data_IF_616422362690
#
_entry.id   IF_616422362690
#
_cell.length_a   1.000
_cell.length_b   1.000
_cell.length_c   1.000
_cell.angle_alpha   90.00
_cell.angle_beta   90.00
_cell.angle_gamma   90.00
#
_symmetry.space_group_name_H-M   'P 1'
#
loop_
_entity.id
_entity.type
_entity.pdbx_description
1 polymer ?
#
# COMPACT_ATOMS: atom_id res chain seq x y z
N UNK A 1 -16.60 -37.46 27.20
CA UNK A 1 -16.11 -38.55 25.85
C UNK A 1 -15.57 -37.08 24.89
N UNK A 2 -14.81 -36.94 24.35
CA UNK A 2 -14.50 -36.13 23.06
C UNK A 2 -15.02 -36.92 21.82
N UNK A 3 -15.66 -36.47 20.74
CA UNK A 3 -15.73 -37.64 19.94
C UNK A 3 -13.84 -37.56 18.84
N UNK A 4 -13.93 -38.84 18.30
CA UNK A 4 -12.51 -39.17 18.17
C UNK A 4 -12.11 -38.37 16.71
N UNK A 5 -12.62 -37.85 16.25
CA UNK A 5 -12.86 -37.09 14.62
C UNK A 5 -11.97 -35.53 15.25
N UNK A 6 -12.67 -35.45 16.19
CA UNK A 6 -11.30 -33.99 16.83
C UNK A 6 -9.95 -34.27 17.66
N UNK A 7 -9.62 -35.54 17.97
CA UNK A 7 -8.17 -35.98 18.24
C UNK A 7 -7.62 -35.93 17.19
N UNK A 8 -8.52 -36.63 15.71
CA UNK A 8 -7.78 -36.81 14.72
C UNK A 8 -7.61 -35.51 13.53
N UNK A 9 -8.08 -34.72 14.22
CA UNK A 9 -7.76 -32.95 13.69
C UNK A 9 -6.04 -32.42 13.90
N UNK A 10 -5.34 -33.29 13.40
CA UNK A 10 -3.64 -32.96 13.15
C UNK A 10 -3.65 -31.41 12.43
N UNK A 11 -4.40 -31.12 10.98
CA UNK A 11 -4.00 -30.23 10.23
C UNK A 11 -4.88 -29.09 10.58
N UNK A 12 -3.99 -27.88 11.47
CA UNK A 12 -3.97 -26.36 11.09
C UNK A 12 -3.66 -25.87 9.36
N UNK A 13 -4.06 -26.95 8.70
CA UNK A 13 -3.42 -26.32 7.44
C UNK A 13 -4.02 -25.72 6.45
N UNK A 14 -5.19 -25.74 6.45
CA UNK A 14 -5.69 -24.92 5.43
C UNK A 14 -5.89 -23.73 4.86
N UNK A 15 -5.66 -23.15 5.90
CA UNK A 15 -5.40 -21.70 6.42
C UNK A 15 -4.21 -21.57 5.53
N UNK A 16 -2.66 -22.25 5.59
CA UNK A 16 -1.60 -21.67 4.88
C UNK A 16 -1.41 -21.90 3.61
N UNK A 17 -2.25 -23.30 2.90
CA UNK A 17 -2.46 -22.86 1.77
C UNK A 17 -3.14 -22.35 0.79
N UNK A 18 -4.37 -22.16 1.05
CA UNK A 18 -5.38 -20.92 0.38
C UNK A 18 -4.61 -19.73 0.88
N UNK A 19 -3.64 -19.12 1.46
CA UNK A 19 -2.99 -17.94 2.16
C UNK A 19 -2.08 -18.19 1.19
N UNK A 20 -1.50 -19.27 0.54
CA UNK A 20 -0.21 -19.39 -0.29
C UNK A 20 -0.69 -19.16 -1.64
N UNK A 21 -2.10 -19.73 -2.37
CA UNK A 21 -2.49 -19.86 -3.02
C UNK A 21 -2.66 -18.13 -3.98
N UNK A 22 -3.33 -17.77 -2.92
CA UNK A 22 -3.81 -16.28 -2.63
C UNK A 22 -2.73 -15.47 -2.89
N UNK A 23 -1.94 -14.77 -1.90
CA UNK A 23 -0.50 -14.79 -1.85
C UNK A 23 0.19 -14.83 -3.66
N UNK A 24 -0.04 -16.21 -4.22
CA UNK A 24 0.84 -16.00 -5.80
C UNK A 24 0.24 -15.75 -6.75
N UNK A 25 -1.43 -15.78 -6.36
CA UNK A 25 -1.78 -14.81 -7.41
C UNK A 25 -1.69 -13.03 -7.16
N UNK A 26 -1.80 -12.59 -5.96
CA UNK A 26 -1.40 -11.28 -5.75
C UNK A 26 0.28 -10.63 -5.95
N UNK A 27 0.75 -11.67 -6.05
CA UNK A 27 1.93 -11.24 -5.87
C UNK A 27 2.53 -10.11 -7.42
N UNK A 28 1.90 -10.40 -8.67
CA UNK A 28 2.45 -9.83 -9.74
C UNK A 28 2.22 -8.21 -9.46
N UNK A 29 0.94 -7.73 -8.40
CA UNK A 29 0.57 -6.80 -8.25
C UNK A 29 1.23 -6.51 -7.03
N UNK A 30 1.06 -6.74 -5.46
CA UNK A 30 2.13 -6.81 -5.09
C UNK A 30 3.82 -6.33 -5.54
N UNK A 31 4.48 -6.87 -6.36
CA UNK A 31 5.75 -6.65 -7.12
C UNK A 31 5.62 -5.10 -7.95
N UNK A 32 4.38 -4.98 -8.77
CA UNK A 32 4.26 -3.68 -9.55
C UNK A 32 4.17 -2.60 -8.21
N UNK A 33 3.05 -2.47 -7.33
CA UNK A 33 3.28 -1.94 -6.77
C UNK A 33 4.67 -1.27 -5.13
N UNK A 34 5.46 -2.44 -5.05
CA UNK A 34 6.46 -2.41 -4.41
C UNK A 34 7.40 -1.60 -5.17
N UNK A 35 8.09 -2.47 -6.49
CA UNK A 35 9.42 -2.07 -7.25
C UNK A 35 9.10 -1.04 -8.08
N UNK A 36 7.59 -0.34 -8.67
CA UNK A 36 8.03 1.14 -9.05
C UNK A 36 6.98 1.90 -8.01
N UNK A 37 6.98 1.12 -6.54
CA UNK A 37 6.45 2.77 -5.98
C UNK A 37 7.39 3.44 -5.31
N UNK A 38 6.29 4.57 -4.99
CA UNK A 38 6.84 5.44 -4.33
C UNK A 38 8.55 5.45 -3.35
N UNK A 39 8.04 4.29 -2.52
CA UNK A 39 9.20 4.12 -1.67
C UNK A 39 10.58 3.45 -2.40
N UNK A 40 10.35 3.03 -3.52
CA UNK A 40 11.90 3.01 -4.70
C UNK A 40 12.40 4.18 -5.12
N UNK A 41 11.37 5.18 -5.37
CA UNK A 41 11.74 6.95 -6.04
C UNK A 41 12.12 7.47 -5.28
N UNK A 42 11.70 7.44 -3.88
CA UNK A 42 12.60 7.78 -2.55
C UNK A 42 13.87 7.48 -2.09
N UNK A 43 14.01 6.01 -3.12
CA UNK A 43 15.47 5.61 -2.77
C UNK A 43 15.35 5.02 -1.52
N UNK A 44 14.33 4.80 -0.46
CA UNK A 44 14.22 4.65 1.29
C UNK A 44 14.29 2.86 0.87
N UNK A 45 13.57 1.95 -0.79
CA UNK A 45 13.78 0.63 -1.24
C UNK A 45 14.68 0.47 -1.92
N UNK A 46 15.74 -0.49 -1.92
CA UNK A 46 16.39 -0.82 -2.98
C UNK A 46 15.75 -2.01 -4.02
N UNK A 47 15.41 -1.72 -5.40
CA UNK A 47 14.35 -2.47 -6.25
C UNK A 47 15.02 -3.67 -6.31
N UNK A 48 16.48 -4.28 -7.01
CA UNK A 48 17.27 -5.22 -6.98
C UNK A 48 16.91 -6.38 -5.89
N UNK A 49 17.22 -6.02 -4.14
CA UNK A 49 16.48 -6.76 -3.24
C UNK A 49 15.31 -7.20 -3.54
N UNK A 50 14.55 -6.61 -3.66
CA UNK A 50 13.06 -6.15 -3.25
C UNK A 50 12.54 -6.83 -4.89
N UNK A 51 12.52 -6.78 -5.96
CA UNK A 51 12.81 -7.93 -6.63
C UNK A 51 12.91 -9.62 -6.50
N UNK A 52 14.15 -9.52 -6.21
CA UNK A 52 14.75 -11.05 -5.71
C UNK A 52 13.97 -11.72 -4.64
N UNK A 53 13.33 -10.83 -3.58
CA UNK A 53 12.85 -11.60 -2.45
C UNK A 53 11.10 -11.83 -2.89
N UNK A 54 10.67 -11.34 -3.89
CA UNK A 54 8.89 -11.13 -4.68
C UNK A 54 9.15 -12.20 -5.84
N UNK A 55 10.52 -13.09 -6.33
CA UNK A 55 10.31 -14.18 -6.66
C UNK A 55 10.01 -15.32 -6.55
N UNK A 56 8.56 -15.89 -7.33
CA UNK A 56 7.70 -16.79 -6.99
C UNK A 56 8.60 -18.14 -6.26
N UNK A 57 9.98 -18.52 -7.13
CA UNK A 57 10.90 -19.45 -6.70
C UNK A 57 11.72 -19.39 -5.51
N UNK A 58 11.47 -18.19 -4.76
CA UNK A 58 12.54 -18.25 -3.87
C UNK A 58 11.49 -17.93 -2.58
N UNK A 59 12.45 -19.19 -1.95
CA UNK A 59 11.57 -19.59 -0.15
C UNK A 59 12.03 -18.71 0.54
N UNK A 60 11.12 -17.05 0.70
CA UNK A 60 11.47 -16.12 1.02
C UNK A 60 10.70 -16.97 3.20
N UNK A 61 12.30 -16.50 3.41
CA UNK A 61 11.82 -16.67 5.30
C UNK A 61 11.14 -15.95 5.61
N UNK A 62 10.79 -16.16 7.32
CA UNK A 62 9.23 -15.65 7.49
C UNK A 62 9.86 -13.89 7.80
N UNK A 63 11.25 -13.43 8.44
CA UNK A 63 11.79 -12.10 8.49
C UNK A 63 11.42 -11.44 7.06
N UNK A 64 11.95 -11.90 6.28
CA UNK A 64 11.64 -11.16 4.56
C UNK A 64 10.18 -10.69 4.58
N UNK A 65 9.20 -11.90 4.46
CA UNK A 65 8.13 -11.78 4.15
C UNK A 65 7.65 -10.49 5.12
N UNK A 66 7.81 -10.50 6.47
CA UNK A 66 7.46 -9.58 7.43
C UNK A 66 7.63 -8.51 6.77
N UNK A 67 8.91 -8.14 5.97
CA UNK A 67 9.61 -6.90 5.81
C UNK A 67 9.12 -6.53 4.57
N UNK A 68 8.91 -7.68 3.51
CA UNK A 68 8.11 -6.97 2.75
C UNK A 68 6.48 -6.31 2.61
N UNK A 69 5.86 -7.32 3.71
CA UNK A 69 4.72 -6.84 4.32
C UNK A 69 4.74 -5.57 5.04
N UNK A 70 5.14 -4.68 5.39
CA UNK A 70 5.60 -3.85 6.09
C UNK A 70 5.80 -2.96 5.25
N UNK A 71 6.91 -2.90 4.00
CA UNK A 71 7.16 -1.90 2.89
C UNK A 71 5.99 -1.69 2.26
N UNK A 72 5.16 -3.27 1.94
CA UNK A 72 3.34 -2.34 1.25
C UNK A 72 2.73 -1.76 2.03
N UNK A 73 2.43 -1.77 3.29
CA UNK A 73 1.42 -1.11 4.32
C UNK A 73 1.70 0.33 4.24
N UNK A 74 3.37 0.56 4.25
CA UNK A 74 4.16 1.81 4.38
C UNK A 74 3.83 2.46 2.70
N UNK A 75 4.05 1.84 2.11
CA UNK A 75 3.71 2.33 0.64
C UNK A 75 2.17 2.63 0.81
N UNK A 76 0.94 2.14 0.58
CA UNK A 76 -0.07 1.91 0.74
C UNK A 76 -0.68 3.51 1.39
N UNK A 77 -0.19 3.58 2.74
CA UNK A 77 0.06 4.87 3.65
C UNK A 77 0.49 6.33 2.96
N UNK A 78 1.48 5.69 2.38
CA UNK A 78 2.28 7.11 1.51
C UNK A 78 1.30 7.27 0.49
N UNK A 79 1.19 6.62 -0.32
CA UNK A 79 0.43 6.78 -1.67
C UNK A 79 -1.23 7.80 -1.09
N UNK A 80 -1.73 6.87 -0.09
CA UNK A 80 -2.77 7.79 0.69
C UNK A 80 -2.53 9.31 0.98
N UNK A 81 -1.34 9.18 1.61
CA UNK A 81 -0.84 10.39 2.15
C UNK A 81 -0.82 11.39 1.11
N UNK A 82 -0.20 11.29 0.01
CA UNK A 82 0.21 11.87 -1.04
C UNK A 82 -1.17 12.68 -2.01
N UNK A 83 -1.66 11.47 -2.34
CA UNK A 83 -3.24 11.82 -2.66
C UNK A 83 -3.97 13.01 -1.64
N UNK A 84 -4.22 12.80 -0.41
CA UNK A 84 -4.65 13.66 -0.03
C UNK A 84 -4.28 15.00 0.71
N UNK A 85 -2.98 14.97 0.64
CA UNK A 85 -1.81 16.37 0.37
C UNK A 85 -2.21 17.04 -1.10
N UNK A 86 -2.55 16.34 -2.08
CA UNK A 86 -2.79 16.74 -3.17
C UNK A 86 -4.57 17.60 -3.40
N UNK A 87 -4.75 16.86 -3.16
CA UNK A 87 -6.06 17.20 -3.11
C UNK A 87 -6.79 18.22 -2.31
N UNK A 88 -5.87 18.43 -0.96
CA UNK A 88 -5.93 19.65 -0.10
C UNK A 88 -5.22 20.94 -0.95
N UNK A 89 -4.22 20.58 -1.06
CA UNK A 89 -3.29 21.75 -1.88
C UNK A 89 -4.66 22.56 -3.35
N UNK A 90 -5.04 21.74 -3.78
CA UNK A 90 -6.36 21.84 -4.90
C UNK A 90 -7.37 22.48 -4.41
N UNK A 91 -7.57 21.96 -3.47
CA UNK A 91 -9.01 22.69 -2.71
C UNK A 91 -8.23 24.36 -2.08
N UNK A 92 -7.31 24.77 -1.48
CA UNK A 92 -6.52 25.84 -1.19
C UNK A 92 -6.13 26.79 -2.08
N UNK A 93 -6.19 26.14 -3.38
CA UNK A 93 -5.87 27.11 -4.48
C UNK A 93 -7.41 27.41 -5.06
N UNK A 94 -8.29 26.58 -5.51
CA UNK A 94 -9.64 26.99 -5.75
C UNK A 94 -10.32 27.62 -4.39
N UNK A 95 -9.76 27.63 -3.61
CA UNK A 95 -10.17 28.71 -2.41
C UNK A 95 -10.24 29.90 -2.21
N UNK A 96 -9.13 30.05 -3.10
CA UNK A 96 -7.99 31.81 -3.26
C UNK A 96 -8.84 32.23 -4.28
N UNK A 97 -9.79 32.02 -5.25
CA UNK A 97 -10.18 32.87 -6.40
C UNK A 97 -10.94 33.36 -6.02
N UNK A 98 -10.79 35.03 -6.63
CA UNK A 98 -11.01 36.59 -6.32
C UNK A 98 -12.21 36.62 -5.58
N UNK A 99 -11.80 37.06 -4.02
CA UNK A 99 -13.05 37.81 -3.69
C UNK A 99 -12.92 39.42 -3.40
N UNK A 100 -11.87 39.82 -4.76
CA UNK A 100 -11.59 41.16 -4.81
C UNK A 100 -12.45 42.14 -6.09
N UNK A 101 -13.80 41.54 -5.89
CA UNK A 101 -14.35 42.39 -6.41
C UNK A 101 -15.64 42.59 -5.95
N UNK A 102 -15.83 43.42 -4.94
CA UNK A 102 -17.00 44.12 -4.33
C UNK A 102 -16.81 44.83 -3.33
N UNK A 103 -16.27 45.92 -3.90
CA UNK A 103 -15.31 47.22 -3.14
C UNK A 103 -14.93 48.72 -4.15
N UNK A 104 -16.24 48.97 -5.51
CA UNK A 104 -15.37 49.93 -5.93
C UNK A 104 -17.17 50.38 -6.99
N UNK A 105 -17.59 50.68 -5.82
CA UNK A 105 -18.85 51.66 -6.76
C UNK A 105 -19.44 52.44 -5.93
N UNK A 106 -18.57 53.05 -5.00
CA UNK A 106 -18.92 54.44 -4.80
C UNK A 106 -18.27 55.51 -4.43
N UNK A 107 -18.22 56.06 -5.57
CA UNK A 107 -17.08 57.19 -5.85
C UNK A 107 -18.04 57.86 -7.46
N UNK A 108 -19.06 58.16 -7.81
CA UNK A 108 -19.16 59.53 -9.25
C UNK A 108 -20.81 59.26 -9.04
N UNK A 109 -21.10 60.53 -9.02
CA UNK A 109 -21.01 62.01 -8.61
C UNK A 109 -22.10 62.55 -8.29
#
# INVERSE_FOLDING_TARGET
MIPREILERRYKGDTTRYHRAVLERQLPFIREMLCDGELVKLGLLAREPLETALRRDVVVDAKTKAQVTTAFIAELWLRRFLKTKAACALALRVGAGPSSELGSELHSG
#
